data_IF_854147539972
#
_entry.id   IF_854147539972
#
_cell.length_a   1.000
_cell.length_b   1.000
_cell.length_c   1.000
_cell.angle_alpha   90.00
_cell.angle_beta   90.00
_cell.angle_gamma   90.00
#
_symmetry.space_group_name_H-M   'P 1'
#
loop_
_entity.id
_entity.type
_entity.pdbx_description
1 polymer ?
#
# COMPACT_ATOMS: atom_id res chain seq x y z
N UNK A 1 -29.72 6.74 3.42
CA UNK A 1 -30.10 5.83 2.23
C UNK A 1 -29.93 4.40 1.87
N UNK A 2 -30.52 3.39 1.38
CA UNK A 2 -30.53 1.93 1.25
C UNK A 2 -29.80 2.12 -0.50
N UNK A 3 -28.73 0.42 -0.75
CA UNK A 3 -28.65 0.57 -1.74
C UNK A 3 -28.41 -0.84 -1.96
N UNK A 4 -28.67 -1.08 -3.11
CA UNK A 4 -29.23 -2.65 -3.48
C UNK A 4 -27.76 -3.09 -4.25
N UNK A 5 -27.31 -4.13 -3.91
CA UNK A 5 -25.65 -4.90 -3.93
C UNK A 5 -26.31 -6.07 -4.72
N UNK A 6 -26.14 -6.64 -6.11
CA UNK A 6 -25.81 -7.90 -6.49
C UNK A 6 -24.44 -8.80 -6.60
N UNK A 7 -24.11 -9.34 -5.52
CA UNK A 7 -23.31 -10.62 -5.61
C UNK A 7 -23.53 -12.04 -6.61
N UNK A 8 -21.98 -12.24 -7.09
CA UNK A 8 -22.50 -13.36 -7.25
C UNK A 8 -22.42 -14.43 -6.35
N UNK A 9 -23.03 -16.09 -6.56
CA UNK A 9 -22.83 -16.55 -5.28
C UNK A 9 -21.83 -16.88 -4.34
N UNK A 10 -20.62 -16.89 -5.25
CA UNK A 10 -19.77 -17.21 -4.66
C UNK A 10 -19.21 -16.56 -3.41
N UNK A 11 -19.31 -15.07 -4.08
CA UNK A 11 -18.55 -13.78 -3.28
C UNK A 11 -20.44 -13.83 -2.48
N UNK A 12 -21.35 -14.07 -2.15
CA UNK A 12 -22.34 -14.63 -1.50
C UNK A 12 -22.05 -15.39 -0.51
N UNK A 13 -21.59 -16.57 -0.66
CA UNK A 13 -21.23 -17.54 0.33
C UNK A 13 -19.98 -16.81 1.19
N UNK A 14 -18.98 -16.61 0.54
CA UNK A 14 -18.14 -16.33 1.03
C UNK A 14 -18.11 -14.79 2.24
N UNK A 15 -18.52 -14.07 1.76
CA UNK A 15 -19.67 -13.28 2.89
C UNK A 15 -20.19 -13.66 3.95
N UNK A 16 -21.33 -14.28 3.63
CA UNK A 16 -21.82 -15.37 4.85
C UNK A 16 -21.00 -16.28 5.49
N UNK A 17 -20.38 -16.87 5.01
CA UNK A 17 -19.21 -17.49 5.72
C UNK A 17 -18.36 -16.99 6.91
N UNK A 18 -17.59 -15.97 6.18
CA UNK A 18 -17.03 -14.82 7.27
C UNK A 18 -17.70 -13.95 8.09
N UNK A 19 -19.06 -13.76 8.05
CA UNK A 19 -19.68 -13.05 8.49
C UNK A 19 -20.58 -13.95 9.74
N UNK A 20 -20.40 -15.32 9.85
CA UNK A 20 -20.60 -16.55 10.70
C UNK A 20 -18.87 -16.64 11.52
N UNK A 21 -18.05 -16.50 11.20
CA UNK A 21 -16.85 -16.50 12.17
C UNK A 21 -16.76 -15.70 12.69
N UNK A 22 -17.05 -14.19 12.54
CA UNK A 22 -17.09 -13.24 12.84
C UNK A 22 -17.93 -12.48 14.05
N UNK A 23 -18.98 -13.80 13.85
CA UNK A 23 -20.37 -13.60 14.83
C UNK A 23 -21.05 -12.22 14.33
N UNK A 24 -21.23 -11.88 13.33
CA UNK A 24 -21.86 -10.35 12.86
C UNK A 24 -23.05 -11.00 11.62
N UNK A 25 -23.53 -10.10 11.56
CA UNK A 25 -24.41 -10.10 10.42
C UNK A 25 -23.94 -9.89 8.89
N UNK A 26 -24.51 -10.40 8.46
CA UNK A 26 -23.69 -10.01 6.65
C UNK A 26 -23.82 -8.64 6.41
N UNK A 27 -25.11 -8.03 6.90
CA UNK A 27 -25.16 -6.52 6.43
C UNK A 27 -24.23 -5.77 6.90
N UNK A 28 -23.74 -6.08 8.70
CA UNK A 28 -22.94 -5.21 9.39
C UNK A 28 -21.76 -5.50 8.39
N UNK A 29 -21.01 -6.32 8.17
CA UNK A 29 -19.72 -6.75 7.59
C UNK A 29 -19.71 -6.26 6.71
N UNK A 30 -20.86 -6.54 5.35
CA UNK A 30 -21.09 -5.78 4.22
C UNK A 30 -20.55 -4.45 4.48
N UNK A 31 -21.05 -3.55 5.21
CA UNK A 31 -20.67 -2.22 5.26
C UNK A 31 -19.32 -2.05 5.41
N UNK A 32 -18.99 -2.88 6.43
CA UNK A 32 -17.30 -2.44 7.19
C UNK A 32 -16.84 -3.06 6.20
N UNK A 33 -16.89 -3.77 5.43
CA UNK A 33 -15.74 -4.09 3.83
C UNK A 33 -16.01 -3.17 2.69
N UNK A 34 -17.01 -2.73 2.63
CA UNK A 34 -17.89 -2.12 1.82
C UNK A 34 -17.07 -0.18 2.24
N UNK A 35 -17.16 0.22 3.58
CA UNK A 35 -16.22 1.51 4.12
C UNK A 35 -15.01 1.18 3.69
N UNK A 36 -14.62 -0.01 4.17
CA UNK A 36 -13.07 0.02 3.94
C UNK A 36 -12.29 0.06 3.02
N UNK A 37 -12.97 -0.89 1.46
CA UNK A 37 -13.03 -0.56 0.30
C UNK A 37 -13.27 0.14 -0.25
N UNK A 38 -14.01 1.39 -0.09
CA UNK A 38 -13.94 2.59 -0.72
C UNK A 38 -13.05 3.97 0.14
N UNK A 39 -12.78 3.01 1.31
CA UNK A 39 -11.56 4.51 1.92
C UNK A 39 -10.15 3.82 1.69
N UNK A 40 -10.08 2.60 1.19
CA UNK A 40 -8.49 2.04 0.57
C UNK A 40 -8.22 2.43 -0.96
N UNK A 41 -9.53 2.49 -1.34
CA UNK A 41 -9.31 2.90 -3.06
C UNK A 41 -9.35 4.50 -3.26
N UNK A 42 -10.21 5.26 -2.51
CA UNK A 42 -9.67 6.60 -2.02
C UNK A 42 -8.42 7.16 -1.52
N UNK A 43 -7.52 6.25 -1.14
CA UNK A 43 -6.43 6.86 -0.67
C UNK A 43 -5.57 6.53 -1.72
N UNK A 44 -5.74 5.38 -2.38
CA UNK A 44 -5.04 4.57 -3.64
C UNK A 44 -5.17 5.74 -4.60
N UNK A 45 -6.32 6.24 -5.12
CA UNK A 45 -6.50 7.23 -5.64
C UNK A 45 -5.61 8.57 -5.48
N UNK A 46 -5.94 9.20 -4.39
CA UNK A 46 -5.51 10.01 -3.94
C UNK A 46 -3.91 10.06 -3.88
N UNK A 47 -3.34 9.07 -3.69
CA UNK A 47 -1.86 8.43 -3.62
C UNK A 47 -1.23 8.72 -5.49
N UNK A 48 -2.04 8.21 -6.47
CA UNK A 48 -1.67 8.26 -7.42
C UNK A 48 -1.65 9.51 -8.28
N UNK A 49 -2.68 10.70 -7.95
CA UNK A 49 -2.52 12.01 -7.76
C UNK A 49 -1.29 12.56 -7.85
N UNK A 50 -0.85 12.36 -6.12
CA UNK A 50 0.06 12.76 -5.96
C UNK A 50 1.67 12.49 -6.28
N UNK A 51 1.86 10.71 -6.85
CA UNK A 51 2.75 10.29 -7.16
C UNK A 51 3.47 10.81 -8.54
N UNK A 52 1.90 10.70 -9.55
CA UNK A 52 2.03 11.85 -10.87
C UNK A 52 2.47 13.17 -10.71
N UNK A 53 1.71 13.94 -9.46
CA UNK A 53 2.66 15.05 -9.73
C UNK A 53 3.82 15.45 -9.76
N UNK A 54 4.60 13.94 -7.95
CA UNK A 54 5.96 13.79 -8.11
C UNK A 54 7.54 13.72 -9.42
N UNK A 55 6.53 12.41 -9.92
CA UNK A 55 6.60 12.22 -11.21
C UNK A 55 6.89 13.61 -12.50
N UNK A 56 5.88 13.96 -12.37
CA UNK A 56 6.15 15.51 -12.69
C UNK A 56 6.96 16.40 -12.86
N UNK A 57 7.17 16.74 -11.49
CA UNK A 57 8.15 17.78 -10.88
C UNK A 57 9.57 16.93 -11.32
N UNK A 58 10.07 16.08 -11.35
CA UNK A 58 11.47 15.45 -11.02
C UNK A 58 11.05 15.46 -12.80
N UNK A 59 10.56 15.02 -13.94
CA UNK A 59 10.59 15.32 -15.10
C UNK A 59 11.04 16.99 -15.72
N UNK A 60 10.26 17.88 -14.79
CA UNK A 60 10.38 18.99 -14.93
C UNK A 60 12.00 19.66 -14.62
N UNK A 61 12.51 19.34 -13.30
CA UNK A 61 13.46 19.37 -12.47
C UNK A 61 14.55 18.96 -13.45
N UNK A 62 14.60 18.01 -14.04
CA UNK A 62 15.64 17.50 -15.11
C UNK A 62 16.12 18.25 -17.07
N UNK A 63 14.59 19.23 -16.75
CA UNK A 63 15.01 20.15 -17.83
C UNK A 63 14.98 21.66 -18.22
N UNK A 64 13.94 21.97 -17.05
CA UNK A 64 14.06 23.10 -16.78
C UNK A 64 14.22 24.23 -15.68
N UNK A 65 14.75 23.17 -14.63
CA UNK A 65 14.91 23.47 -12.95
C UNK A 65 13.48 23.41 -12.48
N UNK A 66 13.40 23.67 -10.64
CA UNK A 66 12.06 23.57 -10.35
C UNK A 66 12.48 25.07 -9.56
N UNK A 67 11.53 26.11 -9.35
CA UNK A 67 10.75 27.11 -8.24
C UNK A 67 11.30 26.71 -7.46
N UNK A 68 11.78 27.67 -6.06
CA UNK A 68 11.14 27.23 -4.82
C UNK A 68 10.04 26.77 -4.16
N UNK A 69 8.96 26.68 -4.49
CA UNK A 69 7.58 26.42 -4.30
C UNK A 69 7.68 24.78 -4.69
N UNK A 70 7.92 24.42 -6.03
CA UNK A 70 7.92 23.20 -6.48
C UNK A 70 8.67 22.50 -6.09
N UNK A 71 10.02 23.04 -5.71
CA UNK A 71 11.05 22.21 -4.82
C UNK A 71 10.14 21.62 -3.61
N UNK A 72 9.89 22.31 -2.66
CA UNK A 72 9.52 22.32 -1.77
C UNK A 72 8.18 21.36 -1.64
N UNK A 73 7.09 21.33 -2.53
CA UNK A 73 6.60 20.60 -2.63
C UNK A 73 7.09 19.04 -3.28
N UNK A 74 7.73 18.96 -4.18
CA UNK A 74 8.67 17.86 -4.09
C UNK A 74 9.06 17.09 -3.56
N UNK A 75 9.98 17.95 -2.17
CA UNK A 75 10.32 17.13 -1.23
C UNK A 75 9.45 16.73 -0.02
N UNK A 76 8.26 17.29 0.00
CA UNK A 76 6.74 16.88 0.79
C UNK A 76 6.75 15.72 -0.11
N UNK A 77 6.69 15.67 -1.50
CA UNK A 77 6.25 14.08 -2.08
C UNK A 77 7.34 13.27 -1.99
N UNK A 78 8.18 13.39 -1.84
CA UNK A 78 9.20 12.46 -1.71
C UNK A 78 9.26 11.81 0.14
N UNK A 79 9.22 12.88 0.81
CA UNK A 79 8.57 12.39 2.16
C UNK A 79 8.04 11.45 2.36
N UNK A 80 6.70 12.04 1.84
CA UNK A 80 5.54 10.54 1.53
C UNK A 80 5.32 9.58 0.79
N UNK A 81 6.30 9.24 0.12
CA UNK A 81 6.99 7.88 -0.63
C UNK A 81 8.06 7.18 0.56
N UNK A 82 8.67 7.84 1.42
CA UNK A 82 10.12 7.40 2.15
C UNK A 82 9.32 6.86 3.05
N UNK A 83 7.94 7.08 3.69
CA UNK A 83 7.35 6.84 5.06
C UNK A 83 6.94 5.73 4.49
N UNK A 84 5.89 5.87 3.20
CA UNK A 84 5.33 4.32 2.90
C UNK A 84 6.16 3.60 2.26
N UNK A 85 7.40 3.55 1.92
CA UNK A 85 8.42 2.63 1.70
C UNK A 85 9.16 2.03 2.72
N UNK A 86 9.22 3.27 3.85
CA UNK A 86 10.18 2.10 5.07
C UNK A 86 9.72 0.82 5.64
N UNK A 87 8.15 0.50 5.31
CA UNK A 87 8.04 -1.04 6.24
C UNK A 87 8.81 -1.99 4.54
N UNK A 88 8.76 -2.00 3.51
CA UNK A 88 9.05 -2.80 2.74
C UNK A 88 10.53 -2.96 2.72
N UNK A 89 11.40 -1.48 3.05
CA UNK A 89 12.87 -1.08 3.11
C UNK A 89 12.77 -2.39 4.55
N UNK A 90 12.26 -1.81 6.18
CA UNK A 90 12.82 -2.97 6.72
C UNK A 90 12.17 -4.73 6.74
N UNK A 91 11.66 -4.75 5.64
CA UNK A 91 11.27 -6.34 5.01
C UNK A 91 12.53 -6.61 4.34
N UNK A 92 12.98 -5.95 3.95
CA UNK A 92 14.14 -6.03 2.47
C UNK A 92 15.69 -6.11 3.81
N UNK A 93 15.57 -5.20 4.36
CA UNK A 93 17.08 -5.72 5.40
C UNK A 93 16.53 -7.00 6.08
N UNK A 94 15.53 -7.10 6.56
CA UNK A 94 15.36 -8.42 7.45
C UNK A 94 16.05 -9.93 6.49
N UNK A 95 15.08 -9.78 5.22
CA UNK A 95 16.04 -11.13 4.14
C UNK A 95 17.40 -11.03 4.05
N UNK A 96 17.96 -9.38 3.72
CA UNK A 96 19.10 -9.20 3.48
C UNK A 96 20.57 -9.92 4.76
N UNK A 97 19.57 -9.90 5.94
CA UNK A 97 20.69 -10.28 7.01
C UNK A 97 20.51 -11.72 7.19
N UNK A 98 18.99 -12.49 6.73
CA UNK A 98 19.01 -13.95 6.38
C UNK A 98 19.73 -14.53 5.69
N UNK A 99 19.81 -13.72 4.85
CA UNK A 99 20.82 -14.27 3.58
C UNK A 99 22.43 -14.44 3.52
N UNK A 100 22.76 -13.02 4.59
CA UNK A 100 24.13 -13.37 5.15
C UNK A 100 24.48 -13.93 6.15
N UNK A 101 23.56 -14.33 7.22
CA UNK A 101 23.51 -15.21 8.08
C UNK A 101 23.69 -16.80 7.55
N UNK A 102 23.24 -17.10 6.48
CA UNK A 102 22.92 -18.08 5.70
C UNK A 102 24.05 -18.43 4.55
N UNK A 103 24.70 -17.21 4.52
CA UNK A 103 26.16 -17.23 3.95
C UNK A 103 27.30 -17.81 4.57
N UNK A 104 27.40 -17.01 5.56
CA UNK A 104 27.98 -17.23 7.34
C UNK A 104 28.20 -18.43 7.34
N UNK A 105 26.86 -19.05 7.43
CA UNK A 105 27.27 -20.60 8.33
C UNK A 105 27.22 -21.35 6.84
N UNK A 106 27.38 -21.19 5.51
CA UNK A 106 27.70 -21.99 4.51
C UNK A 106 29.28 -21.88 4.29
N UNK A 107 29.87 -20.96 4.89
CA UNK A 107 31.14 -20.43 4.58
C UNK A 107 31.94 -21.19 5.83
N UNK A 108 31.40 -21.65 7.03
CA UNK A 108 31.91 -22.11 7.90
C UNK A 108 32.28 -24.09 8.25
N UNK A 109 31.40 -24.43 7.44
CA UNK A 109 31.94 -25.74 7.29
C UNK A 109 33.06 -26.31 6.59
N UNK A 110 33.91 -25.24 6.29
CA UNK A 110 35.24 -25.56 5.03
C UNK A 110 36.38 -25.59 6.06
N UNK A 111 36.66 -26.37 7.37
CA UNK A 111 37.90 -26.20 7.84
C UNK A 111 37.63 -27.32 8.77
#
# INVERSE_FOLDING_TARGET
MSVTIVLNDQLADQLRAQARLEQQSVEALAQELLAEAVRQRGLAAAWDRRNQRRVDLIRKSTRRGLSVEEQAELDSLQADVDERLAHWDAKLFEQLSDLEQAAENLGGDGK
#
